data_IF_553481960981
#
_entry.id   IF_553481960981
#
_cell.length_a   1.000
_cell.length_b   1.000
_cell.length_c   1.000
_cell.angle_alpha   90.00
_cell.angle_beta   90.00
_cell.angle_gamma   90.00
#
_symmetry.space_group_name_H-M   'P 1'
#
loop_
_entity.id
_entity.type
_entity.pdbx_description
1 polymer ?
#
# COMPACT_ATOMS: atom_id res chain seq x y z
N UNK A 1 -14.56 7.10 7.30
CA UNK A 1 -14.33 7.26 5.83
C UNK A 1 -12.96 6.36 5.37
N UNK A 2 -13.45 6.09 4.52
CA UNK A 2 -12.37 4.93 3.51
C UNK A 2 -11.75 6.12 3.18
N UNK A 3 -10.10 6.25 3.39
CA UNK A 3 -8.70 6.96 2.60
C UNK A 3 -9.45 6.98 1.28
N UNK A 4 -9.39 8.11 0.73
CA UNK A 4 -9.85 8.28 -1.03
C UNK A 4 -9.01 7.44 -1.49
N UNK A 5 -9.22 6.75 -2.78
CA UNK A 5 -7.74 5.56 -3.45
C UNK A 5 -7.24 6.31 -3.78
N UNK A 6 -5.57 5.99 -3.82
CA UNK A 6 -4.50 7.20 -4.00
C UNK A 6 -4.36 7.47 -5.71
N UNK A 7 -4.22 8.77 -5.95
CA UNK A 7 -4.12 9.07 -7.18
C UNK A 7 -2.82 8.39 -7.92
N UNK A 8 -2.92 8.03 -9.53
CA UNK A 8 -1.87 7.27 -10.04
C UNK A 8 -0.36 7.90 -9.64
N UNK A 9 -0.35 9.15 -9.56
CA UNK A 9 0.92 9.69 -9.36
C UNK A 9 1.68 9.57 -8.00
N UNK A 10 0.95 8.90 -7.10
CA UNK A 10 1.73 8.03 -6.14
C UNK A 10 2.43 6.77 -6.28
N UNK A 11 2.09 6.00 -7.35
CA UNK A 11 2.94 4.69 -7.19
C UNK A 11 3.48 4.88 -8.86
N UNK A 12 3.75 5.28 -9.73
CA UNK A 12 4.53 5.88 -10.53
C UNK A 12 5.49 4.69 -11.06
N UNK A 13 5.89 3.61 -10.01
CA UNK A 13 6.74 2.59 -10.45
C UNK A 13 6.02 1.37 -10.99
N UNK A 14 4.49 1.50 -11.39
CA UNK A 14 3.80 0.76 -11.73
C UNK A 14 3.71 0.61 -13.29
N UNK A 15 4.12 1.50 -13.31
CA UNK A 15 3.95 1.46 -14.97
C UNK A 15 2.79 1.71 -15.58
N UNK A 16 1.79 1.29 -14.60
CA UNK A 16 0.16 1.52 -15.59
C UNK A 16 -0.42 2.30 -14.14
N UNK A 17 -1.63 2.30 -14.70
CA UNK A 17 -2.36 2.95 -13.56
C UNK A 17 -3.18 2.02 -12.92
N UNK A 18 -3.29 2.53 -11.18
CA UNK A 18 -3.53 1.95 -10.02
C UNK A 18 -5.05 0.71 -10.44
N UNK A 19 -5.87 1.15 -10.72
CA UNK A 19 -6.55 0.18 -11.20
C UNK A 19 -6.73 -1.03 -11.85
N UNK A 20 -6.27 -0.47 -12.74
CA UNK A 20 -5.63 -1.62 -14.43
C UNK A 20 -4.94 -2.51 -13.55
N UNK A 21 -3.92 -2.29 -13.11
CA UNK A 21 -2.89 -3.16 -12.00
C UNK A 21 -4.04 -3.80 -11.10
N UNK A 22 -4.50 -3.27 -10.21
CA UNK A 22 -5.19 -4.28 -9.36
C UNK A 22 -6.04 -5.20 -9.90
N UNK A 23 -7.07 -4.82 -11.20
CA UNK A 23 -7.71 -5.28 -11.73
C UNK A 23 -7.35 -6.88 -12.39
N UNK A 24 -5.85 -6.75 -13.19
CA UNK A 24 -5.45 -7.27 -13.58
C UNK A 24 -5.20 -8.75 -12.75
N UNK A 25 -4.45 -7.76 -11.16
CA UNK A 25 -4.18 -9.06 -10.09
C UNK A 25 -5.24 -9.87 -9.76
N UNK A 26 -6.54 -9.18 -9.44
CA UNK A 26 -7.65 -9.50 -9.07
C UNK A 26 -8.67 -11.04 -10.38
N UNK A 27 -8.22 -10.90 -11.68
CA UNK A 27 -8.38 -11.41 -12.84
C UNK A 27 -7.46 -12.74 -12.30
N UNK A 28 -6.36 -12.56 -11.97
CA UNK A 28 -4.97 -13.42 -12.11
C UNK A 28 -5.53 -15.00 -11.46
N UNK A 29 -5.08 -15.88 -11.81
CA UNK A 29 -4.87 -17.13 -11.09
C UNK A 29 -3.99 -16.97 -9.98
N UNK A 30 -2.91 -16.16 -10.21
CA UNK A 30 -1.98 -16.34 -8.87
C UNK A 30 -2.09 -15.38 -7.92
N UNK A 31 -2.29 -16.04 -6.77
CA UNK A 31 -2.51 -15.93 -5.40
C UNK A 31 -2.14 -14.40 -4.63
N UNK A 32 -0.36 -14.69 -5.15
CA UNK A 32 0.58 -13.66 -4.16
C UNK A 32 0.56 -12.48 -5.22
N UNK A 33 0.52 -11.24 -4.43
CA UNK A 33 1.10 -10.02 -4.43
C UNK A 33 2.41 -9.91 -3.76
N UNK A 34 3.41 -9.31 -3.46
CA UNK A 34 4.38 -8.79 -2.67
C UNK A 34 4.34 -7.34 -3.02
N UNK A 35 4.51 -6.57 -2.16
CA UNK A 35 4.75 -4.90 -2.15
C UNK A 35 6.18 -4.59 -0.96
N UNK A 36 6.74 -4.33 -1.89
CA UNK A 36 8.33 -4.15 -0.91
C UNK A 36 8.84 -3.07 -1.49
N UNK A 37 9.31 -2.14 -0.12
CA UNK A 37 9.83 -1.10 -0.18
C UNK A 37 9.80 -0.30 1.25
N UNK A 38 11.00 0.64 1.40
CA UNK A 38 10.60 1.26 2.51
C UNK A 38 10.14 2.11 3.44
N UNK A 39 10.22 2.23 4.52
CA UNK A 39 8.76 2.35 5.36
C UNK A 39 8.42 3.80 5.17
N UNK A 40 7.15 4.21 4.59
CA UNK A 40 6.43 5.53 4.11
C UNK A 40 6.33 5.25 2.82
N UNK A 41 6.69 4.27 2.31
CA UNK A 41 6.83 4.26 0.62
C UNK A 41 4.81 4.06 0.19
N UNK A 42 3.75 3.71 1.09
CA UNK A 42 2.71 3.88 0.96
C UNK A 42 2.30 1.98 1.10
N UNK A 43 2.94 1.09 1.03
CA UNK A 43 2.50 0.06 0.89
C UNK A 43 1.13 -0.76 1.28
N UNK A 44 0.97 -0.18 3.14
CA UNK A 44 -0.61 0.12 3.52
C UNK A 44 -1.42 0.56 2.92
N UNK A 45 -1.11 1.43 2.03
CA UNK A 45 -2.17 2.37 1.76
C UNK A 45 -2.51 1.58 0.10
N UNK A 46 -1.77 0.92 -1.15
CA UNK A 46 -2.10 0.19 -2.09
C UNK A 46 -2.72 -0.91 -1.12
N UNK A 47 -1.83 -1.81 0.24
CA UNK A 47 -3.56 -2.59 0.37
C UNK A 47 -4.62 -2.25 0.62
N UNK A 48 -5.02 -1.17 0.96
CA UNK A 48 -6.26 -0.52 1.05
C UNK A 48 -7.13 -0.86 0.16
N UNK A 49 -6.34 -0.32 -1.07
CA UNK A 49 -6.61 0.04 -2.23
C UNK A 49 -7.24 -1.10 -2.83
N UNK A 50 -6.46 -2.31 -2.83
CA UNK A 50 -6.68 -3.39 -3.58
C UNK A 50 -8.02 -4.36 -2.61
N UNK A 51 -8.23 -4.23 -1.14
CA UNK A 51 -9.16 -4.07 -0.41
C UNK A 51 -10.74 -3.92 -1.32
N UNK A 52 -9.89 -2.57 -1.20
CA UNK A 52 -11.32 -1.62 -1.42
C UNK A 52 -11.78 -1.89 -2.96
N UNK A 53 -11.13 -2.58 -3.80
CA UNK A 53 -11.63 -2.75 -5.26
C UNK A 53 -11.97 -4.81 -5.02
N UNK A 54 -11.50 -5.44 -3.91
CA UNK A 54 -12.20 -6.58 -3.76
C UNK A 54 -13.71 -6.62 -3.49
N UNK A 55 -14.12 -5.44 -2.31
CA UNK A 55 -15.49 -5.04 -2.25
C UNK A 55 -16.41 -4.66 -3.13
N UNK A 56 -15.61 -3.70 -3.89
CA UNK A 56 -16.63 -3.20 -5.24
C UNK A 56 -17.03 -4.56 -5.96
N UNK A 57 -15.88 -5.29 -6.12
CA UNK A 57 -16.44 -6.49 -7.31
C UNK A 57 -17.32 -7.33 -6.58
N UNK A 58 -17.51 -7.65 -5.29
CA UNK A 58 -18.53 -8.35 -4.63
C UNK A 58 -19.66 -7.56 -4.26
N UNK A 59 -19.64 -6.32 -4.62
CA UNK A 59 -20.96 -5.83 -3.73
C UNK A 59 -20.98 -5.75 -2.44
N UNK A 60 -20.08 -6.35 -1.50
CA UNK A 60 -19.73 -6.21 -0.12
C UNK A 60 -18.59 -5.95 0.72
N UNK A 61 -18.83 -5.61 1.61
CA UNK A 61 -17.19 -5.35 2.25
C UNK A 61 -16.49 -6.76 2.38
N UNK A 62 -15.03 -6.39 1.93
CA UNK A 62 -14.10 -7.71 1.68
C UNK A 62 -13.81 -8.14 3.46
N UNK A 63 -13.94 -9.57 3.14
CA UNK A 63 -13.66 -10.55 4.48
C UNK A 63 -12.19 -10.50 4.61
N UNK A 64 -11.32 -10.02 5.40
CA UNK A 64 -10.06 -9.56 5.35
C UNK A 64 -9.44 -10.58 6.66
N UNK A 65 -8.40 -11.78 6.22
CA UNK A 65 -7.38 -12.13 7.49
C UNK A 65 -6.65 -11.14 7.38
N UNK A 66 -5.68 -10.66 8.78
CA UNK A 66 -4.99 -9.28 8.54
C UNK A 66 -4.07 -9.72 10.34
N UNK A 67 -2.92 -10.37 9.37
CA UNK A 67 -1.70 -9.78 10.51
C UNK A 67 -0.26 -8.80 10.41
N UNK A 68 0.14 -8.49 11.70
CA UNK A 68 1.63 -7.54 11.44
C UNK A 68 2.51 -8.00 12.61
N UNK A 69 2.17 -9.14 12.93
CA UNK A 69 2.67 -9.87 14.14
C UNK A 69 3.20 -11.38 13.49
N UNK A 70 4.52 -11.52 13.87
CA UNK A 70 4.92 -12.56 13.22
C UNK A 70 4.62 -13.81 14.35
N UNK A 71 4.49 -13.39 15.66
CA UNK A 71 4.14 -14.70 16.52
C UNK A 71 2.83 -15.29 15.97
N UNK A 72 1.66 -14.58 15.01
CA UNK A 72 0.55 -15.45 14.43
C UNK A 72 1.17 -16.12 13.48
N UNK A 73 1.94 -16.03 12.91
CA UNK A 73 2.47 -16.93 11.61
C UNK A 73 2.97 -18.03 12.49
N UNK A 74 3.81 -18.03 13.91
CA UNK A 74 4.87 -19.46 14.39
C UNK A 74 3.72 -20.88 14.65
N UNK A 75 2.03 -20.54 14.44
CA UNK A 75 0.97 -21.57 14.34
C UNK A 75 0.44 -21.96 13.15
N UNK A 76 0.12 -22.85 12.77
CA UNK A 76 -0.30 -23.58 11.52
C UNK A 76 -2.25 -22.59 12.14
N UNK A 77 -2.80 -22.15 12.89
CA UNK A 77 -3.70 -21.97 12.87
C UNK A 77 -4.83 -20.71 12.32
N UNK A 78 -3.57 -19.68 12.18
CA UNK A 78 -4.09 -18.79 11.17
C UNK A 78 -4.13 -19.46 9.25
N UNK A 79 -3.28 -19.73 9.38
CA UNK A 79 -3.54 -20.52 7.92
C UNK A 79 -4.48 -21.46 7.85
N UNK A 80 -4.89 -22.19 8.54
CA UNK A 80 -6.16 -23.15 8.67
C UNK A 80 -7.43 -22.11 8.50
N UNK A 81 -7.27 -21.63 9.40
CA UNK A 81 -8.66 -20.19 9.73
C UNK A 81 -8.61 -19.47 7.78
N UNK A 82 -7.81 -19.11 7.34
CA UNK A 82 -7.76 -18.28 6.12
C UNK A 82 -8.40 -19.49 4.71
N UNK A 83 -7.68 -21.07 5.00
CA UNK A 83 -8.12 -21.96 4.23
C UNK A 83 -9.91 -22.15 4.31
N UNK A 84 -9.80 -22.61 5.59
CA UNK A 84 -11.21 -23.39 5.87
C UNK A 84 -12.22 -21.98 6.24
N UNK A 85 -12.16 -21.07 6.49
CA UNK A 85 -12.86 -19.69 6.47
C UNK A 85 -13.83 -19.23 5.29
N UNK A 86 -14.23 -18.36 5.54
CA UNK A 86 -15.10 -17.19 4.28
C UNK A 86 -13.54 -16.00 3.92
N UNK A 87 -12.96 -15.74 4.07
CA UNK A 87 -12.16 -14.71 3.76
C UNK A 87 -12.27 -14.73 1.89
N UNK A 88 -11.78 -13.00 1.78
CA UNK A 88 -11.61 -12.76 0.78
C UNK A 88 -10.19 -12.60 -0.03
N UNK A 89 -9.24 -12.17 1.17
CA UNK A 89 -7.45 -11.98 1.32
C UNK A 89 -7.09 -12.34 2.46
N UNK A 90 -6.07 -12.65 2.10
CA UNK A 90 -5.30 -12.40 3.44
C UNK A 90 -4.40 -11.48 2.99
N UNK A 91 -4.05 -10.59 4.26
CA UNK A 91 -2.76 -9.33 4.36
C UNK A 91 -1.22 -10.06 5.62
N UNK A 92 -0.26 -9.57 5.35
CA UNK A 92 0.75 -10.00 6.09
C UNK A 92 1.50 -8.85 5.83
N UNK A 93 1.61 -8.17 6.59
CA UNK A 93 2.21 -6.65 6.71
C UNK A 93 3.45 -7.14 7.45
N UNK A 94 4.54 -6.32 7.20
CA UNK A 94 6.10 -6.10 7.59
C UNK A 94 6.50 -7.35 8.06
N UNK A 95 6.37 -8.18 6.77
CA UNK A 95 6.96 -9.68 6.52
C UNK A 95 7.97 -9.87 6.57
N UNK A 96 8.96 -9.03 7.38
CA UNK A 96 10.58 -8.78 6.95
C UNK A 96 11.00 -10.36 7.78
N UNK A 97 10.59 -10.73 8.36
CA UNK A 97 11.20 -12.24 9.19
C UNK A 97 10.90 -13.42 8.32
N UNK A 98 9.43 -13.52 7.47
CA UNK A 98 9.02 -14.52 7.29
C UNK A 98 9.40 -14.63 5.59
N UNK A 99 9.71 -13.30 4.90
CA UNK A 99 10.41 -13.32 3.53
C UNK A 99 11.47 -13.51 3.90
N UNK A 100 12.56 -13.45 4.66
CA UNK A 100 13.95 -13.22 4.32
C UNK A 100 14.49 -14.66 4.10
N UNK A 101 15.01 -15.29 3.06
CA UNK A 101 15.62 -16.63 2.81
C UNK A 101 16.12 -16.85 3.92
N UNK A 102 17.29 -15.94 4.58
CA UNK A 102 18.29 -16.01 5.79
C UNK A 102 17.74 -16.45 6.79
N UNK A 103 16.48 -15.66 7.51
CA UNK A 103 15.79 -15.94 8.10
C UNK A 103 15.64 -17.50 8.63
N UNK A 104 15.41 -18.24 9.61
CA UNK A 104 15.37 -19.79 9.96
C UNK A 104 13.77 -19.83 8.85
N UNK A 105 13.22 -19.67 7.90
CA UNK A 105 12.15 -19.72 7.31
C UNK A 105 11.07 -20.27 8.32
N UNK A 106 9.76 -19.64 7.58
CA UNK A 106 8.73 -19.97 8.36
C UNK A 106 8.25 -21.45 7.52
N UNK A 107 8.51 -22.36 8.88
CA UNK A 107 7.95 -24.00 7.97
C UNK A 107 6.14 -24.03 7.80
N UNK A 108 5.10 -23.06 8.90
CA UNK A 108 4.11 -22.99 8.65
C UNK A 108 3.75 -22.19 6.90
N UNK A 109 4.16 -21.23 7.00
CA UNK A 109 4.22 -20.46 6.01
C UNK A 109 4.16 -21.22 4.51
N UNK A 110 5.74 -21.86 4.61
CA UNK A 110 6.09 -22.89 3.18
C UNK A 110 4.48 -24.21 3.35
N UNK A 111 4.01 -24.79 4.41
CA UNK A 111 3.52 -25.98 4.01
C UNK A 111 1.87 -24.77 3.76
N UNK A 112 1.69 -24.06 4.35
CA UNK A 112 0.38 -23.20 4.11
C UNK A 112 0.50 -22.34 2.37
N UNK A 113 1.96 -22.18 1.55
CA UNK A 113 1.59 -21.70 0.05
C UNK A 113 1.05 -22.75 -0.74
N UNK A 114 2.35 -24.05 -0.29
CA UNK A 114 1.69 -25.36 -1.16
C UNK A 114 0.20 -25.96 -0.68
N UNK A 115 -0.20 -25.23 0.05
CA UNK A 115 -1.93 -25.79 0.09
C UNK A 115 -2.54 -24.83 -0.81
N UNK A 116 -2.05 -23.46 -0.52
CA UNK A 116 -2.85 -22.15 -1.04
C UNK A 116 -2.66 -22.41 -2.87
N UNK A 117 -1.63 -23.07 -3.22
CA UNK A 117 -1.40 -23.25 -5.09
C UNK A 117 -3.02 -23.96 -5.43
N UNK A 118 -3.63 -25.01 -4.44
CA UNK A 118 -4.81 -25.56 -4.87
C UNK A 118 -5.87 -24.90 -4.22
N UNK A 119 -6.25 -25.28 -3.51
CA UNK A 119 -7.37 -24.22 -2.34
C UNK A 119 -7.82 -23.08 -2.60
N UNK A 120 -6.76 -22.33 -2.74
CA UNK A 120 -6.88 -20.83 -2.69
C UNK A 120 -7.02 -20.13 -3.60
N UNK A 121 -6.43 -20.83 -5.19
CA UNK A 121 -6.40 -20.73 -6.26
C UNK A 121 -8.04 -20.55 -6.51
N UNK A 122 -8.32 -22.08 -6.50
CA UNK A 122 -9.71 -22.16 -6.85
C UNK A 122 -10.97 -21.41 -6.32
N UNK A 123 -10.55 -20.86 -4.82
CA UNK A 123 -11.72 -20.16 -4.50
C UNK A 123 -11.44 -18.68 -5.13
N UNK A 124 -10.21 -17.90 -5.77
CA UNK A 124 -10.07 -17.19 -6.44
C UNK A 124 -9.77 -16.23 -4.93
N UNK A 125 -9.14 -16.08 -3.85
CA UNK A 125 -8.65 -15.56 -3.15
C UNK A 125 -7.35 -15.36 -2.92
N UNK A 126 -7.19 -13.68 -2.09
CA UNK A 126 -5.87 -13.54 -2.63
C UNK A 126 -4.84 -13.12 -1.24
N UNK A 127 -3.25 -13.50 -1.52
CA UNK A 127 -2.41 -12.90 -0.30
C UNK A 127 -1.86 -12.12 -0.76
N UNK A 128 -1.73 -10.78 0.45
CA UNK A 128 -0.46 -9.75 0.30
C UNK A 128 0.71 -9.61 1.25
N UNK A 129 1.57 -9.51 0.68
CA UNK A 129 2.29 -9.73 1.90
C UNK A 129 2.97 -8.04 1.68
N UNK A 130 3.66 -7.03 2.87
CA UNK A 130 4.37 -6.09 2.88
C UNK A 130 5.02 -6.47 3.49
N UNK A 131 6.80 -5.52 2.96
CA UNK A 131 8.13 -6.24 3.84
C UNK A 131 9.04 -4.41 2.93
N UNK A 132 9.77 -4.60 4.15
CA UNK A 132 10.61 -3.53 3.98
C UNK A 132 12.21 -4.14 3.27
N UNK A 133 12.50 -5.33 3.08
CA UNK A 133 13.32 -5.90 2.79
C UNK A 133 14.05 -5.59 1.60
N UNK A 134 15.29 -4.73 1.60
CA UNK A 134 15.74 -4.00 0.18
C UNK A 134 16.49 -4.54 -1.06
N UNK A 135 16.94 -5.87 -0.79
CA UNK A 135 16.98 -7.06 -2.21
C UNK A 135 15.46 -7.97 -2.56
N UNK A 136 15.65 -8.36 -3.84
CA UNK A 136 15.05 -9.45 -4.13
C UNK A 136 14.84 -10.68 -3.95
N UNK A 137 16.45 -10.92 -4.03
CA UNK A 137 17.46 -12.29 -3.40
C UNK A 137 16.91 -12.39 -2.20
N UNK A 138 16.63 -11.50 -1.18
CA UNK A 138 16.43 -11.53 0.08
C UNK A 138 14.49 -12.39 0.31
N UNK A 139 14.02 -12.44 -0.88
CA UNK A 139 12.64 -12.99 -0.47
C UNK A 139 13.10 -14.70 -1.04
N UNK A 140 12.45 -15.04 -0.34
CA UNK A 140 11.96 -16.69 -0.76
C UNK A 140 11.57 -16.42 -1.80
N UNK A 141 12.45 -17.96 -2.67
CA UNK A 141 11.64 -18.38 -3.76
C UNK A 141 10.85 -19.16 -3.81
N UNK A 142 9.79 -19.83 -3.00
CA UNK A 142 8.83 -20.36 -2.99
C UNK A 142 7.52 -19.19 -3.09
N UNK A 143 7.73 -18.28 -2.31
CA UNK A 143 6.77 -17.57 -2.95
C UNK A 143 6.78 -16.57 -4.44
N UNK A 144 8.14 -16.48 -4.96
CA UNK A 144 8.10 -15.80 -6.44
C UNK A 144 8.30 -16.76 -7.30
N UNK A 145 7.65 -18.08 -7.20
CA UNK A 145 7.38 -19.29 -7.89
C UNK A 145 6.42 -18.80 -9.24
N UNK A 146 6.72 -19.16 -10.36
CA UNK A 146 5.82 -19.05 -11.39
C UNK A 146 4.27 -19.29 -11.80
N UNK A 147 3.29 -18.71 -11.93
CA UNK A 147 2.08 -19.35 -11.05
C UNK A 147 1.67 -18.95 -9.85
N UNK A 148 2.13 -18.33 -8.72
CA UNK A 148 1.63 -18.25 -7.58
C UNK A 148 1.64 -16.87 -7.24
N UNK A 149 3.49 -16.18 -7.87
CA UNK A 149 3.08 -14.70 -7.62
C UNK A 149 2.87 -13.88 -8.62
N UNK A 150 1.43 -13.36 -8.55
CA UNK A 150 1.55 -12.07 -9.61
C UNK A 150 2.53 -11.20 -9.82
N UNK A 151 3.10 -10.49 -8.78
CA UNK A 151 4.00 -9.97 -8.80
C UNK A 151 4.93 -9.30 -7.29
N UNK A 152 6.03 -9.13 -7.27
CA UNK A 152 6.84 -8.23 -6.43
C UNK A 152 6.87 -6.58 -6.76
N UNK A 153 6.03 -5.92 -6.14
CA UNK A 153 6.13 -4.69 -6.44
C UNK A 153 7.18 -3.81 -5.63
N UNK A 154 7.90 -3.34 -6.19
CA UNK A 154 8.86 -2.33 -5.79
C UNK A 154 8.46 -1.24 -5.64
N UNK A 155 8.31 -0.59 -4.25
CA UNK A 155 8.24 1.15 -4.21
C UNK A 155 9.26 1.86 -3.59
N UNK A 156 9.44 3.12 -3.73
CA UNK A 156 10.52 4.11 -3.36
C UNK A 156 10.21 5.30 -3.17
N UNK A 157 11.05 5.98 -2.65
CA UNK A 157 10.77 7.76 -2.61
C UNK A 157 10.28 8.04 -3.98
N UNK A 158 9.24 9.35 -3.80
CA UNK A 158 9.48 9.73 -5.02
C UNK A 158 10.92 10.55 -5.61
N UNK A 159 10.95 11.13 -6.76
CA UNK A 159 11.66 11.51 -7.41
C UNK A 159 11.11 13.39 -7.28
N UNK A 160 11.83 14.10 -7.36
CA UNK A 160 11.24 15.67 -7.16
C UNK A 160 9.96 16.32 -8.52
N UNK A 161 10.55 15.65 -9.49
CA UNK A 161 9.38 15.60 -10.43
C UNK A 161 8.33 14.69 -10.40
N UNK A 162 8.41 13.94 -9.73
CA UNK A 162 7.31 12.91 -9.34
C UNK A 162 6.36 13.58 -7.78
N UNK A 163 7.07 14.15 -6.82
CA UNK A 163 6.64 15.06 -5.87
C UNK A 163 6.02 16.29 -6.50
N UNK A 164 6.48 16.70 -7.49
CA UNK A 164 5.72 17.79 -7.91
C UNK A 164 4.22 17.44 -8.43
N UNK A 165 4.34 16.72 -9.36
CA UNK A 165 2.92 16.04 -9.87
C UNK A 165 1.94 15.55 -8.69
N UNK A 166 2.23 15.11 -8.02
CA UNK A 166 1.20 14.44 -6.79
C UNK A 166 0.85 15.30 -6.17
N UNK A 167 1.56 16.23 -5.99
CA UNK A 167 1.20 17.39 -5.32
C UNK A 167 0.70 18.48 -6.12
N UNK A 168 0.65 18.65 -7.43
CA UNK A 168 -0.28 19.39 -8.11
C UNK A 168 -1.54 18.50 -8.61
N UNK A 169 -1.51 17.33 -8.32
CA UNK A 169 -2.75 16.62 -8.12
C UNK A 169 -3.05 16.48 -6.66
N UNK A 170 -3.00 16.95 -5.31
CA UNK A 170 -3.40 16.76 -4.50
C UNK A 170 -3.62 18.24 -3.92
N UNK A 171 -3.31 19.27 -4.07
CA UNK A 171 -3.12 20.74 -4.17
C UNK A 171 -4.45 21.17 -4.75
N UNK A 172 -4.69 20.59 -6.23
CA UNK A 172 -5.60 21.43 -7.30
C UNK A 172 -4.53 22.60 -7.59
N UNK A 173 -5.31 23.81 -8.30
CA UNK A 173 -5.22 24.84 -9.01
C UNK A 173 -4.50 25.50 -8.37
N UNK A 174 -4.54 25.76 -6.87
CA UNK A 174 -3.43 26.36 -6.33
C UNK A 174 -2.10 26.89 -6.07
N UNK A 175 -1.68 27.63 -6.87
CA UNK A 175 -0.38 27.74 -6.67
C UNK A 175 0.45 28.08 -5.63
N UNK A 176 0.07 29.17 -4.67
CA UNK A 176 0.55 29.12 -3.40
C UNK A 176 0.81 27.85 -2.34
N UNK A 177 -0.19 26.85 -2.50
CA UNK A 177 -0.60 25.81 -1.83
C UNK A 177 0.67 24.75 -2.05
N UNK A 178 0.14 24.74 -3.92
CA UNK A 178 1.32 24.01 -3.96
C UNK A 178 3.19 24.08 -3.57
N UNK A 179 3.52 25.75 -3.95
CA UNK A 179 4.32 26.00 -3.99
C UNK A 179 4.93 25.80 -2.27
N UNK A 180 4.05 25.96 -1.26
CA UNK A 180 4.48 25.55 0.22
C UNK A 180 4.44 24.35 -0.01
N UNK A 181 3.64 23.59 0.06
CA UNK A 181 3.65 22.01 -0.05
C UNK A 181 4.88 21.43 -0.59
N UNK A 182 5.34 21.43 -1.69
CA UNK A 182 6.69 21.57 -2.19
C UNK A 182 8.12 21.86 -1.19
N UNK A 183 8.19 22.92 -1.01
CA UNK A 183 8.88 23.30 -0.39
C UNK A 183 8.77 22.46 1.32
N UNK A 184 8.19 22.17 1.70
CA UNK A 184 8.06 21.51 2.98
C UNK A 184 7.96 19.60 2.86
N UNK A 185 7.67 19.68 1.37
CA UNK A 185 8.23 18.09 1.07
C UNK A 185 9.46 18.17 0.80
N UNK A 186 10.19 19.00 0.00
CA UNK A 186 11.56 19.20 -0.28
C UNK A 186 11.97 19.97 0.18
N UNK A 187 12.38 19.89 1.83
CA UNK A 187 13.26 20.59 2.21
C UNK A 187 14.90 20.78 2.06
N UNK A 188 15.68 22.02 1.71
CA UNK A 188 17.12 22.03 1.50
C UNK A 188 17.64 21.21 0.03
N UNK A 189 18.37 20.76 0.09
CA UNK A 189 18.90 19.87 -1.44
C UNK A 189 18.62 18.52 -1.95
N UNK A 190 17.06 18.31 -0.69
CA UNK A 190 16.69 16.43 -0.92
C UNK A 190 16.32 16.79 -2.30
N UNK A 191 16.70 15.35 -3.27
CA UNK A 191 15.79 15.07 -4.47
C UNK A 191 14.43 14.49 -4.17
N UNK A 192 14.51 13.51 -3.63
CA UNK A 192 13.61 12.48 -3.55
C UNK A 192 12.63 12.75 -1.77
N UNK A 193 11.15 12.16 -2.00
CA UNK A 193 10.53 12.69 -0.22
C UNK A 193 9.61 10.84 -0.62
N UNK A 194 9.36 10.59 0.60
CA UNK A 194 8.48 9.21 0.65
C UNK A 194 6.72 9.60 0.77
N UNK A 195 6.28 8.96 0.34
CA UNK A 195 4.88 9.25 -0.38
C UNK A 195 3.96 9.59 1.73
N UNK A 196 4.80 9.36 2.84
CA UNK A 196 4.26 9.93 3.78
C UNK A 196 4.79 11.13 4.27
N UNK A 197 6.03 11.71 3.96
CA UNK A 197 6.05 13.16 4.09
C UNK A 197 5.66 13.95 3.23
N UNK A 198 5.11 13.49 2.24
CA UNK A 198 4.61 14.32 0.77
C UNK A 198 3.18 14.47 1.80
N UNK A 199 2.18 13.20 1.81
CA UNK A 199 1.22 13.70 2.42
C UNK A 199 1.06 14.66 4.06
N UNK A 200 2.10 14.53 4.90
CA UNK A 200 2.16 15.44 5.99
C UNK A 200 2.29 16.75 5.26
N UNK A 201 3.30 17.17 4.65
CA UNK A 201 3.54 18.43 3.79
C UNK A 201 1.66 19.01 3.11
N UNK A 202 1.24 18.39 2.51
CA UNK A 202 0.15 18.76 1.89
C UNK A 202 -0.64 18.67 3.23
N UNK A 203 -1.06 17.91 3.76
CA UNK A 203 -2.00 18.08 5.02
C UNK A 203 -1.71 19.69 6.00
N UNK A 204 -0.52 19.36 6.31
CA UNK A 204 -0.34 20.92 7.09
C UNK A 204 -0.50 21.98 6.43
N UNK A 205 0.19 22.46 5.21
CA UNK A 205 -0.14 23.28 4.32
C UNK A 205 -1.83 23.77 4.43
N UNK A 206 -2.68 22.08 3.78
CA UNK A 206 -4.30 22.67 3.84
C UNK A 206 -4.53 23.10 5.06
N UNK A 207 -4.32 22.76 6.42
CA UNK A 207 -5.14 22.94 7.32
C UNK A 207 -4.64 24.20 8.12
N UNK A 208 -3.58 25.11 7.76
CA UNK A 208 -2.75 26.23 7.64
C UNK A 208 -3.59 26.99 6.68
N UNK A 209 -4.26 27.23 5.49
CA UNK A 209 -4.98 27.99 4.80
C UNK A 209 -6.63 27.84 5.40
N UNK A 210 -6.95 26.74 5.87
CA UNK A 210 -8.51 26.55 6.57
C UNK A 210 -8.27 27.31 7.52
N UNK A 211 -7.31 27.59 8.64
CA UNK A 211 -7.37 28.46 9.55
C UNK A 211 -7.08 29.77 9.41
N UNK A 212 -6.22 30.26 8.54
CA UNK A 212 -5.92 31.27 7.93
C UNK A 212 -7.28 32.30 7.28
N UNK A 213 -7.75 31.25 6.82
CA UNK A 213 -9.62 31.58 6.14
C UNK A 213 -10.38 31.94 7.24
N UNK A 214 -10.15 31.57 8.24
CA UNK A 214 -11.43 31.08 9.32
C UNK A 214 -10.71 32.54 9.98
N UNK A 215 -9.98 32.59 10.56
CA UNK A 215 -9.56 34.03 11.24
C UNK A 215 -10.04 35.66 10.39
N UNK A 216 -9.74 34.84 8.67
CA UNK A 216 -9.92 36.66 8.22
C UNK A 216 -11.75 36.63 7.84
N UNK A 217 -12.43 35.63 8.05
CA UNK A 217 -13.77 35.69 8.24
C UNK A 217 -14.49 36.48 9.40
N UNK A 218 -13.97 35.71 10.57
CA UNK A 218 -14.05 36.00 12.02
C UNK A 218 -13.69 37.70 12.08
N UNK A 219 -12.63 38.13 11.86
CA UNK A 219 -12.27 39.60 11.68
C UNK A 219 -13.08 40.59 10.76
N UNK A 220 -14.09 39.96 9.92
CA UNK A 220 -14.75 40.75 8.83
C UNK A 220 -15.98 40.89 9.54
N UNK A 221 -16.54 39.75 10.54
CA UNK A 221 -17.98 40.17 11.13
C UNK A 221 -18.04 40.42 12.37
N UNK A 222 -16.80 40.85 12.93
CA UNK A 222 -16.80 41.65 13.99
C UNK A 222 -16.21 43.49 13.56
N UNK A 223 -16.15 43.66 12.58
CA UNK A 223 -15.83 44.86 12.21
C UNK A 223 -16.98 45.67 11.35
N UNK A 224 -18.20 44.73 11.17
CA UNK A 224 -19.77 45.50 10.71
C UNK A 224 -20.63 45.41 12.24
#
# INVERSE_FOLDING_TARGET
MADPAPPDEAYPTLGERIDRFIERYLAAPETVLILQGPPGTGKTRFVRAVLAAISRRKGDSAKVLYTADTRALESDEIFVEFVTGSHDAFVIEDADHILDSRANGNLHLHRFLAIADGVVRAQGRKILFTTNLPNVGDIDEALLRPGRCFANVRFRALERAEVERLLARLCGSDPVLLGRAIAAALPDETRSATLASIYRAQGAVRAAATEAGRATRLAGTAAN
#
